data_IF_117324644424
#
_entry.id   IF_117324644424
#
_cell.length_a   1.000
_cell.length_b   1.000
_cell.length_c   1.000
_cell.angle_alpha   90.00
_cell.angle_beta   90.00
_cell.angle_gamma   90.00
#
_symmetry.space_group_name_H-M   'P 1'
#
loop_
_entity.id
_entity.type
_entity.pdbx_description
1 polymer ?
#
# COMPACT_ATOMS: atom_id res chain seq x y z
N UNK A 1 11.90 -15.46 23.87
CA UNK A 1 11.54 -14.90 24.22
C UNK A 1 10.24 -13.98 24.28
N UNK A 2 9.43 -14.16 24.80
CA UNK A 2 8.34 -13.52 24.26
C UNK A 2 8.24 -12.44 25.79
N UNK A 3 7.49 -11.12 25.25
CA UNK A 3 7.83 -9.77 26.24
C UNK A 3 6.10 -9.61 25.43
N UNK A 4 5.61 -8.71 27.22
CA UNK A 4 4.36 -8.00 27.20
C UNK A 4 4.64 -6.84 27.82
N UNK A 5 3.65 -5.83 27.73
CA UNK A 5 3.80 -4.71 27.99
C UNK A 5 2.84 -3.38 27.70
N UNK A 6 3.27 -2.22 28.52
CA UNK A 6 2.23 -0.81 27.42
C UNK A 6 2.65 -0.43 26.85
N UNK A 7 2.11 0.87 26.03
CA UNK A 7 2.70 1.61 25.30
C UNK A 7 3.92 2.75 25.71
N UNK A 8 4.03 2.51 27.11
CA UNK A 8 4.93 3.64 27.45
C UNK A 8 6.41 2.54 27.60
N UNK A 9 6.68 1.51 27.35
CA UNK A 9 7.37 0.41 27.86
C UNK A 9 8.68 0.68 27.16
N UNK A 10 9.77 1.03 27.95
CA UNK A 10 11.00 1.47 27.25
C UNK A 10 11.36 0.42 26.16
N UNK A 11 11.92 1.31 24.62
CA UNK A 11 12.05 0.59 23.58
C UNK A 11 13.30 0.29 23.48
N UNK A 12 13.97 -0.14 24.07
CA UNK A 12 15.49 -0.83 24.55
C UNK A 12 14.75 -2.26 24.95
N UNK A 13 13.97 -2.46 26.03
CA UNK A 13 12.73 -3.58 26.34
C UNK A 13 12.16 -4.36 25.12
N UNK A 14 11.05 -3.38 24.72
CA UNK A 14 11.20 -4.36 23.63
C UNK A 14 11.95 -4.95 22.10
N UNK A 15 12.64 -3.94 22.03
CA UNK A 15 13.49 -4.56 21.06
C UNK A 15 14.46 -5.84 21.65
N UNK A 16 14.57 -5.83 22.78
CA UNK A 16 14.94 -7.12 23.16
C UNK A 16 14.53 -8.20 23.07
N UNK A 17 12.82 -8.31 22.98
CA UNK A 17 12.45 -9.17 22.49
C UNK A 17 12.28 -10.04 21.51
N UNK A 18 11.95 -11.32 21.44
CA UNK A 18 11.43 -11.89 20.08
C UNK A 18 10.36 -11.49 19.49
N UNK A 19 9.54 -11.39 20.08
CA UNK A 19 7.84 -10.87 20.23
C UNK A 19 7.21 -9.83 21.11
N UNK A 20 6.83 -8.83 20.89
CA UNK A 20 6.46 -7.93 22.03
C UNK A 20 4.99 -7.86 22.00
N UNK A 21 3.84 -7.84 22.96
CA UNK A 21 2.58 -7.85 22.61
C UNK A 21 1.96 -6.74 23.89
N UNK A 22 1.35 -5.53 23.33
CA UNK A 22 0.78 -4.52 24.05
C UNK A 22 -0.40 -5.48 24.78
N UNK A 23 -0.91 -5.15 26.08
CA UNK A 23 -1.72 -5.07 26.28
C UNK A 23 -2.77 -4.50 26.35
N UNK A 24 -2.71 -3.52 25.75
CA UNK A 24 -3.94 -2.36 24.93
C UNK A 24 -4.69 -3.59 23.94
N UNK A 25 -3.81 -4.08 23.33
CA UNK A 25 -4.44 -4.86 21.99
C UNK A 25 -4.54 -6.49 22.23
N UNK A 26 -4.91 -6.53 23.25
CA UNK A 26 -5.11 -8.22 23.91
C UNK A 26 -6.63 -7.85 24.51
N UNK A 27 -7.50 -6.99 24.58
CA UNK A 27 -9.01 -6.70 25.46
C UNK A 27 -9.64 -6.85 24.27
N UNK A 28 -9.39 -6.68 23.27
CA UNK A 28 -10.11 -6.43 21.72
C UNK A 28 -10.37 -7.98 21.18
N UNK A 29 -9.62 -9.24 21.49
CA UNK A 29 -10.01 -10.41 21.14
C UNK A 29 -11.25 -11.27 21.70
N UNK A 30 -11.57 -10.91 22.58
CA UNK A 30 -12.39 -11.21 23.44
C UNK A 30 -13.88 -11.98 22.74
N UNK A 31 -13.91 -11.62 21.72
CA UNK A 31 -15.40 -11.95 20.83
C UNK A 31 -14.84 -13.39 19.41
N UNK A 32 -14.14 -13.28 19.32
CA UNK A 32 -13.58 -14.15 18.16
C UNK A 32 -13.04 -15.44 18.45
N UNK A 33 -13.21 -16.61 19.72
CA UNK A 33 -12.78 -18.01 19.49
C UNK A 33 -14.09 -18.57 20.22
N UNK A 34 -15.13 -19.07 19.52
CA UNK A 34 -15.90 -20.36 20.28
C UNK A 34 -16.70 -20.67 19.40
N UNK A 35 -17.16 -21.84 18.77
CA UNK A 35 -17.97 -22.23 18.25
C UNK A 35 -19.30 -23.19 18.53
N UNK A 36 -20.42 -22.58 18.16
CA UNK A 36 -21.72 -23.00 18.21
C UNK A 36 -22.34 -22.78 19.17
N UNK A 37 -23.88 -22.41 18.87
CA UNK A 37 -25.15 -22.62 18.93
C UNK A 37 -25.64 -21.64 20.10
N UNK A 38 -26.23 -20.51 19.93
CA UNK A 38 -27.56 -20.50 19.57
C UNK A 38 -28.00 -18.62 20.10
N UNK A 39 -28.79 -18.19 19.42
CA UNK A 39 -29.43 -16.95 19.76
C UNK A 39 -28.62 -15.81 20.33
N UNK A 40 -28.76 -14.63 19.34
CA UNK A 40 -29.85 -13.23 19.26
C UNK A 40 -28.89 -12.53 20.51
N UNK A 41 -27.71 -11.67 20.01
CA UNK A 41 -27.68 -10.14 20.48
C UNK A 41 -26.81 -9.41 19.72
N UNK A 42 -27.34 -8.45 18.27
CA UNK A 42 -26.60 -7.86 17.61
C UNK A 42 -26.15 -6.89 18.08
N UNK A 43 -24.84 -6.67 18.84
CA UNK A 43 -24.20 -5.36 19.65
C UNK A 43 -23.43 -5.45 18.20
N UNK A 44 -23.52 -4.15 17.57
CA UNK A 44 -22.44 -3.51 16.34
C UNK A 44 -21.49 -3.32 17.29
N UNK A 45 -20.59 -3.60 17.44
CA UNK A 45 -19.42 -3.33 17.17
C UNK A 45 -18.79 -2.45 16.11
N UNK A 46 -18.89 -0.92 16.72
CA UNK A 46 -18.14 0.52 16.03
C UNK A 46 -16.62 -0.57 15.14
N UNK A 47 -16.82 0.15 14.40
CA UNK A 47 -15.73 -0.15 13.62
C UNK A 47 -14.58 0.07 14.26
N UNK A 48 -13.31 -0.34 14.27
CA UNK A 48 -12.30 0.39 14.95
C UNK A 48 -11.77 1.26 14.03
N UNK A 49 -11.37 2.18 14.87
CA UNK A 49 -11.29 3.56 14.78
C UNK A 49 -9.74 3.24 14.24
N UNK A 50 -9.27 3.62 12.92
CA UNK A 50 -8.01 3.67 12.12
C UNK A 50 -7.43 4.76 12.05
N UNK A 51 -6.33 4.46 12.23
CA UNK A 51 -5.38 5.44 12.65
C UNK A 51 -5.01 6.25 11.61
N UNK A 52 -4.29 7.40 11.32
CA UNK A 52 -3.66 7.71 10.24
C UNK A 52 -2.28 7.25 10.16
N UNK A 53 -1.79 6.32 8.94
CA UNK A 53 -0.75 6.28 8.66
C UNK A 53 0.42 7.20 8.63
N UNK A 54 1.24 6.70 9.87
CA UNK A 54 2.28 8.12 9.55
C UNK A 54 3.76 7.74 8.61
N UNK A 55 3.96 8.56 8.49
CA UNK A 55 4.95 8.61 7.37
C UNK A 55 6.15 7.47 7.76
N UNK A 56 6.56 7.07 8.99
CA UNK A 56 7.65 5.49 9.67
C UNK A 56 6.76 4.72 9.13
N UNK A 57 5.57 4.58 9.75
CA UNK A 57 4.95 3.65 9.58
C UNK A 57 4.90 3.20 8.10
N UNK A 58 4.44 3.97 6.91
CA UNK A 58 4.71 4.05 5.48
C UNK A 58 6.27 3.46 5.12
N UNK A 59 7.05 4.04 5.48
CA UNK A 59 8.34 3.68 5.29
C UNK A 59 8.84 1.97 5.34
N UNK A 60 8.34 2.00 6.78
CA UNK A 60 8.69 0.91 7.66
C UNK A 60 7.51 -0.32 6.37
N UNK A 61 6.54 -0.15 6.12
CA UNK A 61 5.98 -1.40 5.41
C UNK A 61 6.66 -1.40 3.73
N UNK A 62 7.20 -0.55 3.50
CA UNK A 62 7.59 -0.27 1.90
C UNK A 62 8.87 -0.62 1.97
N UNK A 63 9.52 -0.74 3.02
CA UNK A 63 10.75 -1.40 3.22
C UNK A 63 10.24 -3.23 3.76
N UNK A 64 9.64 -3.20 4.29
CA UNK A 64 9.01 -4.54 4.28
C UNK A 64 8.44 -5.60 3.48
N UNK A 65 7.70 -4.50 2.78
CA UNK A 65 7.65 -5.10 0.79
C UNK A 65 8.77 -5.36 0.12
N UNK A 66 9.43 -4.76 -0.08
CA UNK A 66 10.82 -4.40 -0.91
C UNK A 66 11.63 -5.51 -0.49
N UNK A 67 11.49 -5.80 0.46
CA UNK A 67 12.94 -7.23 1.39
C UNK A 67 12.49 -8.16 0.88
N UNK A 68 11.03 -8.05 0.90
CA UNK A 68 10.17 -9.09 0.78
C UNK A 68 9.92 -10.07 -1.46
N UNK A 69 10.14 -8.70 -1.76
CA UNK A 69 9.66 -9.60 -3.38
C UNK A 69 10.58 -10.44 -3.51
N UNK A 70 10.22 -11.12 -4.39
CA UNK A 70 10.93 -12.67 -4.98
C UNK A 70 11.56 -11.83 -6.13
N UNK A 71 12.55 -12.50 -7.11
CA UNK A 71 12.96 -11.30 -7.86
C UNK A 71 12.42 -12.24 -9.16
N UNK A 72 12.15 -13.48 -9.09
CA UNK A 72 11.71 -14.38 -10.14
C UNK A 72 10.08 -13.94 -10.37
N UNK A 73 9.52 -13.68 -9.56
CA UNK A 73 8.35 -13.06 -9.94
C UNK A 73 7.84 -11.65 -10.10
N UNK A 74 8.61 -10.81 -9.34
CA UNK A 74 8.15 -9.15 -9.01
C UNK A 74 6.94 -9.03 -7.67
N UNK A 75 6.91 -10.52 -7.28
CA UNK A 75 5.94 -10.36 -5.87
C UNK A 75 6.47 -10.69 -4.41
N UNK A 76 5.75 -9.53 -3.45
CA UNK A 76 6.20 -10.16 -2.57
C UNK A 76 4.65 -10.59 -1.52
N UNK A 77 4.94 -12.22 -1.13
CA UNK A 77 4.04 -12.85 -0.88
C UNK A 77 3.81 -12.38 0.72
N UNK A 78 2.17 -11.63 1.12
CA UNK A 78 1.83 -11.07 2.21
C UNK A 78 2.13 -11.80 3.58
N UNK A 79 2.23 -12.93 3.50
CA UNK A 79 2.74 -13.65 4.74
C UNK A 79 4.22 -14.10 4.67
N UNK A 80 4.81 -13.59 3.86
CA UNK A 80 6.55 -13.13 4.36
C UNK A 80 6.78 -12.09 5.11
N UNK A 81 6.04 -10.75 4.19
CA UNK A 81 5.85 -9.69 4.71
C UNK A 81 5.59 -9.68 6.38
N UNK A 82 4.27 -10.64 6.80
CA UNK A 82 4.55 -10.48 7.90
C UNK A 82 5.22 -11.50 9.21
N UNK A 83 5.93 -12.17 8.58
CA UNK A 83 7.24 -13.01 9.28
C UNK A 83 8.15 -11.97 9.25
N UNK A 84 8.82 -11.29 8.37
CA UNK A 84 9.53 -10.39 8.00
C UNK A 84 9.48 -9.21 9.17
N UNK A 85 8.11 -8.35 9.10
CA UNK A 85 8.02 -7.69 9.99
C UNK A 85 8.24 -8.03 11.65
N UNK A 86 8.10 -9.32 11.88
CA UNK A 86 7.80 -9.90 13.39
C UNK A 86 9.25 -9.61 13.68
N UNK A 87 10.52 -10.29 12.78
CA UNK A 87 11.46 -10.47 12.64
C UNK A 87 12.22 -9.00 12.92
N UNK A 88 11.90 -8.30 12.60
CA UNK A 88 12.80 -6.91 11.84
C UNK A 88 12.00 -6.01 13.14
N UNK A 89 10.95 -5.98 13.45
CA UNK A 89 10.42 -5.03 14.18
C UNK A 89 9.44 -5.95 15.28
N UNK A 90 9.85 -6.60 16.54
CA UNK A 90 9.52 -7.41 17.31
C UNK A 90 7.68 -6.55 18.24
N UNK A 91 7.65 -5.47 18.46
CA UNK A 91 6.79 -4.95 18.84
C UNK A 91 5.55 -4.11 17.46
N UNK A 92 6.44 -4.29 16.50
CA UNK A 92 5.18 -4.42 15.16
C UNK A 92 3.76 -5.33 15.67
N UNK A 93 2.64 -4.47 15.35
CA UNK A 93 0.94 -5.04 15.90
C UNK A 93 0.06 -4.04 15.09
N UNK A 94 -0.28 -4.50 13.88
CA UNK A 94 -1.23 -4.37 13.07
C UNK A 94 -2.63 -3.91 13.60
N UNK A 95 -2.87 -4.26 15.52
CA UNK A 95 -4.36 -3.97 16.07
C UNK A 95 -3.47 -2.02 16.96
N UNK A 96 -2.30 -1.67 17.08
CA UNK A 96 -2.04 -1.00 17.10
C UNK A 96 -2.36 0.12 16.69
N UNK A 97 -2.91 0.12 15.26
CA UNK A 97 -3.13 0.93 14.31
C UNK A 97 -4.76 0.84 13.77
N UNK A 98 -5.10 -0.06 14.20
CA UNK A 98 -7.00 0.02 14.01
C UNK A 98 -6.58 -1.31 12.90
N UNK A 99 -6.03 -2.15 12.69
CA UNK A 99 -6.52 -3.17 11.86
C UNK A 99 -6.07 -4.72 11.92
N UNK A 100 -7.45 -5.24 11.62
CA UNK A 100 -7.15 -7.11 12.40
C UNK A 100 -5.93 -7.55 11.78
N UNK A 101 -5.80 -7.56 10.37
CA UNK A 101 -4.81 -8.05 9.59
C UNK A 101 -4.27 -7.26 8.83
N UNK A 102 -2.54 -7.88 8.55
CA UNK A 102 -1.52 -6.99 7.91
C UNK A 102 -2.31 -6.96 6.68
N UNK A 103 -2.92 -7.74 5.94
CA UNK A 103 -3.63 -7.08 4.32
C UNK A 103 -4.39 -6.07 4.21
N UNK A 104 -5.00 -5.77 5.37
CA UNK A 104 -6.01 -4.97 5.63
C UNK A 104 -5.06 -3.50 5.69
N UNK A 105 -3.96 -3.54 6.61
CA UNK A 105 -2.97 -2.36 6.85
C UNK A 105 -2.39 -2.02 5.06
N UNK A 106 -1.81 -2.95 4.54
CA UNK A 106 -1.38 -2.63 3.61
C UNK A 106 -1.81 -2.26 2.72
N UNK A 107 -3.25 -2.62 2.07
CA UNK A 107 -4.20 -1.99 1.27
C UNK A 107 -4.71 -0.32 1.33
N UNK A 108 -4.62 -0.11 2.99
CA UNK A 108 -4.62 0.99 3.29
C UNK A 108 -3.26 2.18 3.31
N UNK A 109 -2.86 1.35 2.74
CA UNK A 109 -1.36 2.20 3.28
C UNK A 109 -0.88 3.17 1.17
N UNK A 110 -1.96 2.43 0.31
CA UNK A 110 -2.59 2.75 -0.60
C UNK A 110 -0.88 2.58 -1.50
N UNK A 111 -0.64 2.54 -2.69
CA UNK A 111 0.29 2.60 -3.77
C UNK A 111 1.00 1.14 -3.99
N UNK A 112 0.18 -0.16 -3.33
CA UNK A 112 0.33 -1.45 -3.35
C UNK A 112 -0.56 -1.84 -4.06
N UNK A 113 0.00 -2.65 -4.98
CA UNK A 113 -1.36 -3.99 -6.24
C UNK A 113 -1.12 -5.04 -5.21
N UNK A 114 -2.22 -5.38 -5.40
CA UNK A 114 -2.78 -7.07 -4.60
C UNK A 114 -3.24 -8.22 -5.78
N UNK A 115 -2.56 -9.46 -5.44
CA UNK A 115 -3.13 -10.40 -6.22
C UNK A 115 -3.72 -11.61 -5.69
N UNK A 116 -4.11 -12.55 -5.69
CA UNK A 116 -4.19 -13.95 -5.01
C UNK A 116 -4.44 -14.84 -5.94
N UNK A 117 -3.87 -15.99 -5.71
CA UNK A 117 -3.10 -17.33 -6.62
C UNK A 117 -4.52 -18.14 -6.14
N UNK A 118 -4.36 -19.23 -6.59
CA UNK A 118 -6.10 -20.39 -6.67
C UNK A 118 -5.68 -20.78 -4.89
N UNK A 119 -4.84 -20.62 -4.30
CA UNK A 119 -4.86 -20.83 -2.95
C UNK A 119 -4.84 -19.91 -1.88
N UNK A 120 -5.70 -18.74 -2.57
CA UNK A 120 -6.16 -17.84 -1.81
C UNK A 120 -5.20 -16.93 -1.40
N UNK A 121 -3.79 -17.20 -1.64
CA UNK A 121 -2.60 -16.27 -1.17
C UNK A 121 -2.56 -15.11 -1.50
N UNK A 122 -2.33 -14.35 -0.69
CA UNK A 122 -2.13 -13.11 -0.94
C UNK A 122 -1.26 -12.37 -0.96
N UNK A 123 -0.64 -11.52 -2.24
CA UNK A 123 0.81 -11.02 -3.19
C UNK A 123 0.13 -9.78 -3.21
N UNK A 124 1.34 -9.12 -3.07
CA UNK A 124 1.74 -7.35 -3.41
C UNK A 124 2.75 -6.62 -3.55
N UNK A 125 2.75 -5.78 -4.53
CA UNK A 125 3.92 -4.94 -5.39
C UNK A 125 3.68 -3.42 -5.15
N UNK A 126 4.96 -2.79 -5.36
CA UNK A 126 4.63 -1.18 -5.31
C UNK A 126 4.50 -1.14 -6.84
N UNK A 127 3.45 -0.02 -6.91
CA UNK A 127 3.26 0.20 -8.47
C UNK A 127 4.26 1.26 -8.30
N UNK A 128 5.21 1.18 -9.93
CA UNK A 128 6.55 1.84 -10.41
C UNK A 128 6.10 3.29 -10.25
N UNK A 129 5.11 4.14 -10.39
CA UNK A 129 4.44 5.32 -10.51
C UNK A 129 5.58 6.26 -11.28
N UNK A 130 6.24 6.26 -10.06
CA UNK A 130 7.80 7.12 -10.79
C UNK A 130 8.60 6.81 -11.97
N UNK A 131 8.14 5.76 -12.44
CA UNK A 131 8.75 5.41 -13.97
C UNK A 131 7.71 5.35 -15.39
N UNK A 132 6.31 5.08 -14.42
CA UNK A 132 4.96 5.85 -15.42
C UNK A 132 5.28 6.73 -15.43
N UNK A 133 5.66 7.79 -14.54
CA UNK A 133 5.40 9.27 -14.94
C UNK A 133 6.28 10.01 -15.64
N UNK A 134 8.01 9.25 -15.64
CA UNK A 134 8.80 9.26 -16.54
C UNK A 134 8.31 9.08 -18.01
N UNK A 135 8.15 7.75 -18.52
CA UNK A 135 7.97 7.37 -19.54
C UNK A 135 7.00 8.86 -19.91
N UNK A 136 5.53 8.56 -19.30
CA UNK A 136 4.66 9.42 -19.48
C UNK A 136 5.24 11.02 -19.86
N UNK A 137 5.71 11.93 -19.12
CA UNK A 137 6.10 13.55 -19.28
C UNK A 137 7.55 13.60 -20.06
N UNK A 138 8.75 12.31 -20.36
CA UNK A 138 9.56 12.98 -20.79
C UNK A 138 9.31 12.21 -22.47
N UNK A 139 8.54 11.12 -22.42
CA UNK A 139 8.37 10.47 -23.91
C UNK A 139 7.04 10.37 -24.41
N UNK A 140 6.37 10.39 -23.71
CA UNK A 140 4.70 10.48 -24.64
C UNK A 140 4.42 11.79 -24.65
N UNK A 141 3.73 12.59 -23.76
CA UNK A 141 3.13 13.85 -23.76
C UNK A 141 3.85 14.55 -24.48
N UNK A 142 5.75 14.28 -24.80
CA UNK A 142 5.85 16.00 -25.75
C UNK A 142 5.47 15.33 -27.49
N UNK A 143 5.10 13.66 -27.72
CA UNK A 143 4.65 13.30 -28.86
C UNK A 143 3.27 13.25 -29.32
N UNK A 144 2.55 13.47 -28.19
CA UNK A 144 0.73 13.13 -28.08
C UNK A 144 0.46 14.44 -27.97
N UNK A 145 0.57 15.66 -27.30
CA UNK A 145 0.34 16.24 -26.23
C UNK A 145 -0.24 17.47 -27.75
N UNK A 146 -1.41 18.44 -27.24
CA UNK A 146 -1.72 19.37 -28.30
C UNK A 146 -1.17 20.83 -27.70
N UNK A 147 -1.74 21.98 -28.29
CA UNK A 147 -1.19 23.38 -28.01
C UNK A 147 -1.81 24.03 -26.37
N UNK A 148 -2.99 22.80 -25.94
CA UNK A 148 -3.45 23.12 -24.51
C UNK A 148 -2.89 22.53 -23.60
N UNK A 149 -1.95 21.48 -23.99
CA UNK A 149 -1.57 20.28 -23.03
C UNK A 149 -2.07 19.10 -22.67
N UNK A 150 -3.20 18.80 -23.75
CA UNK A 150 -4.27 17.44 -23.41
C UNK A 150 -3.49 16.50 -24.72
N UNK A 151 -3.44 15.31 -24.18
CA UNK A 151 -3.02 14.32 -25.01
C UNK A 151 -4.04 13.31 -25.00
N UNK A 152 -4.57 12.61 -25.79
CA UNK A 152 -5.61 11.45 -26.21
C UNK A 152 -4.90 10.18 -25.23
N UNK A 153 -5.86 9.02 -24.23
CA UNK A 153 -5.62 8.61 -23.44
C UNK A 153 -5.45 7.21 -24.36
N UNK A 154 -6.09 6.80 -25.19
CA UNK A 154 -5.92 5.55 -26.17
C UNK A 154 -4.42 5.99 -27.15
N UNK A 155 -3.92 6.76 -27.60
CA UNK A 155 -2.58 7.14 -28.03
C UNK A 155 -1.83 6.67 -27.21
N UNK A 156 -1.73 7.64 -25.86
CA UNK A 156 -0.44 7.16 -25.21
C UNK A 156 -0.96 5.49 -24.88
N UNK A 157 -1.98 4.98 -24.56
CA UNK A 157 -2.27 3.34 -24.16
C UNK A 157 -1.15 3.19 -25.03
N UNK A 158 -1.50 2.98 -26.43
CA UNK A 158 -1.01 2.28 -27.81
C UNK A 158 0.48 2.45 -27.47
N UNK A 159 0.77 3.50 -27.25
CA UNK A 159 2.19 3.93 -27.41
C UNK A 159 3.59 3.06 -26.37
N UNK A 160 2.39 3.51 -25.11
CA UNK A 160 3.14 2.52 -23.63
C UNK A 160 2.94 0.81 -23.90
N UNK A 161 2.04 0.21 -24.60
CA UNK A 161 1.50 -0.54 -23.97
C UNK A 161 3.02 -1.62 -24.67
N UNK A 162 3.63 -1.19 -25.90
CA UNK A 162 5.07 -2.17 -25.91
C UNK A 162 6.21 -2.12 -25.10
N UNK A 163 5.65 -0.96 -23.61
CA UNK A 163 7.04 -0.83 -22.85
C UNK A 163 6.10 -0.76 -21.62
N UNK A 164 4.89 -0.93 -21.11
CA UNK A 164 4.51 -0.41 -20.08
C UNK A 164 2.79 -1.36 -20.75
N UNK A 165 2.69 -2.49 -19.23
CA UNK A 165 1.10 -2.91 -19.39
C UNK A 165 0.16 -2.73 -18.32
N UNK A 166 -0.55 -1.58 -18.16
CA UNK A 166 -1.43 -1.70 -17.12
C UNK A 166 -1.64 -3.03 -16.61
N UNK A 167 -2.06 -3.80 -17.43
CA UNK A 167 -2.88 -5.16 -17.08
C UNK A 167 -2.06 -5.68 -16.25
N UNK A 168 -0.56 -6.20 -15.99
CA UNK A 168 0.26 -6.36 -15.54
C UNK A 168 0.35 -5.97 -14.06
N UNK A 169 -0.26 -4.60 -14.02
CA UNK A 169 -0.02 -3.82 -13.01
C UNK A 169 -1.70 -3.97 -12.04
N UNK A 170 -2.37 -5.14 -12.65
CA UNK A 170 -3.85 -5.05 -12.61
C UNK A 170 -4.83 -4.12 -12.55
N UNK A 171 -4.51 -2.87 -12.92
CA UNK A 171 -5.70 -2.38 -13.64
C UNK A 171 -6.65 -2.57 -15.14
N UNK A 172 -7.67 -2.56 -14.55
CA UNK A 172 -9.00 -2.42 -15.53
C UNK A 172 -8.70 -2.35 -16.96
N UNK A 173 -8.28 -0.42 -16.71
CA UNK A 173 -8.09 -0.02 -17.71
C UNK A 173 -6.87 1.08 -17.65
N UNK A 174 -5.84 1.64 -18.38
CA UNK A 174 -5.67 2.27 -18.35
C UNK A 174 -5.78 4.06 -17.38
N UNK A 175 -6.97 4.36 -17.77
CA UNK A 175 -8.01 5.55 -17.49
C UNK A 175 -7.91 5.22 -15.62
N UNK A 176 -8.30 3.86 -15.43
CA UNK A 176 -8.28 3.53 -14.16
C UNK A 176 -6.94 3.62 -13.39
N UNK A 177 -5.56 3.63 -14.08
CA UNK A 177 -4.49 3.43 -13.32
C UNK A 177 -3.85 5.10 -13.53
N UNK A 178 -4.45 6.30 -14.58
CA UNK A 178 -4.04 7.40 -14.52
C UNK A 178 -5.12 7.97 -13.25
N UNK A 179 -6.15 7.50 -12.98
CA UNK A 179 -6.72 8.11 -11.88
C UNK A 179 -6.14 8.51 -10.41
N UNK A 180 -4.97 7.24 -10.47
CA UNK A 180 -4.65 7.20 -9.28
C UNK A 180 -3.35 7.69 -9.06
N UNK A 181 -3.09 8.84 -10.00
CA UNK A 181 -2.07 9.98 -10.27
C UNK A 181 -2.39 11.25 -9.84
N UNK A 182 -1.71 11.75 -8.71
CA UNK A 182 -2.60 12.61 -8.33
C UNK A 182 -2.60 14.18 -9.22
N UNK A 183 -1.51 14.13 -9.92
CA UNK A 183 -0.93 15.13 -10.71
C UNK A 183 -1.51 14.82 -12.34
N UNK A 184 -2.53 14.06 -12.37
CA UNK A 184 -3.44 14.27 -13.51
C UNK A 184 -4.89 14.56 -13.71
N UNK A 185 -4.75 15.18 -14.74
CA UNK A 185 -6.01 15.71 -15.27
C UNK A 185 -6.77 14.82 -16.17
N UNK A 186 -8.28 14.23 -15.99
CA UNK A 186 -8.66 13.37 -17.14
C UNK A 186 -9.63 13.94 -17.01
N UNK A 187 -10.22 14.45 -18.76
CA UNK A 187 -11.72 15.20 -19.28
C UNK A 187 -11.81 14.45 -20.53
N UNK A 188 -12.60 13.25 -20.93
CA UNK A 188 -13.26 13.25 -22.32
C UNK A 188 -12.37 12.24 -23.26
N UNK A 189 -11.81 11.05 -22.88
CA UNK A 189 -10.49 10.40 -23.23
C UNK A 189 -9.23 11.34 -23.30
N UNK A 190 -9.34 12.40 -22.55
CA UNK A 190 -7.74 12.98 -22.56
C UNK A 190 -7.37 12.94 -21.26
N UNK A 191 -6.10 13.31 -21.55
CA UNK A 191 -5.29 13.37 -20.08
C UNK A 191 -4.40 14.41 -20.30
N UNK A 192 -4.25 15.48 -19.40
CA UNK A 192 -3.33 16.07 -19.03
C UNK A 192 -2.58 16.49 -17.75
N UNK A 193 -0.96 16.40 -17.70
CA UNK A 193 0.02 15.80 -16.44
C UNK A 193 0.13 17.28 -16.53
N UNK A 194 -0.38 17.53 -15.08
CA UNK A 194 0.15 18.95 -14.75
C UNK A 194 1.41 19.04 -14.48
N UNK A 195 2.19 20.09 -14.83
CA UNK A 195 4.03 19.86 -14.29
C UNK A 195 3.85 20.67 -12.74
N UNK A 196 4.49 19.94 -12.23
CA UNK A 196 4.50 20.01 -10.44
C UNK A 196 5.44 21.60 -10.97
N UNK A 197 4.91 22.91 -10.41
CA UNK A 197 5.97 24.02 -10.18
C UNK A 197 6.91 23.30 -9.94
N UNK A 198 8.07 23.40 -10.27
CA UNK A 198 9.43 23.21 -9.38
C UNK A 198 9.35 25.07 -8.78
N UNK A 199 8.67 25.00 -7.75
CA UNK A 199 8.78 26.09 -6.93
C UNK A 199 10.24 25.73 -5.32
N UNK A 200 11.38 26.99 -6.14
CA UNK A 200 12.19 26.79 -5.09
C UNK A 200 13.25 25.86 -5.75
N UNK A 201 14.15 27.20 -6.26
CA UNK A 201 15.58 27.67 -5.52
C UNK A 201 15.42 29.12 -6.15
N UNK A 202 15.23 29.91 -5.41
CA UNK A 202 15.68 31.36 -5.33
C UNK A 202 16.39 31.75 -3.93
N UNK A 203 17.49 31.72 -4.04
CA UNK A 203 18.63 31.97 -2.90
C UNK A 203 20.20 31.63 -2.85
N UNK A 204 20.63 32.47 -3.74
CA UNK A 204 21.50 33.47 -3.16
C UNK A 204 21.79 34.36 -4.09
#
# INVERSE_FOLDING_TARGET
>A
MYGFGRRNTPEAFRQSCDRFFYLENLQETTAAEEGDKSTAATAATAPPVRKTITEALRQLLNKAVKDCIDDATGWAFVGHIGTYLRQTQPDFDTRSFGYDKLSSLLKALGGLQFRHDDASRMYCRRIPYSDLLKLLSNDAMPKFRNKDGWAKIHALETYLASRWSYQEYGFASFTALLETIHNAEIRNDSVRLMQTANSLETGE
#
